data_IF_742871604652
#
_entry.id   IF_742871604652
#
_cell.length_a   1.000
_cell.length_b   1.000
_cell.length_c   1.000
_cell.angle_alpha   90.00
_cell.angle_beta   90.00
_cell.angle_gamma   90.00
#
_symmetry.space_group_name_H-M   'P 1'
#
loop_
_entity.id
_entity.type
_entity.pdbx_description
1 polymer ?
#
# COMPACT_ATOMS: atom_id res chain seq x y z
N UNK A 1 16.62 -14.68 -5.36
CA UNK A 1 16.62 -13.13 -4.70
C UNK A 1 17.25 -12.21 -5.59
N UNK A 2 17.64 -11.44 -6.13
CA UNK A 2 18.60 -10.52 -7.18
C UNK A 2 18.64 -9.11 -6.95
N UNK A 3 19.70 -8.47 -5.80
CA UNK A 3 19.89 -7.23 -5.62
C UNK A 3 20.04 -6.56 -6.96
N UNK A 4 19.32 -4.98 -7.15
CA UNK A 4 18.74 -4.49 -8.00
C UNK A 4 19.76 -3.28 -8.17
N UNK A 5 20.49 -2.84 -6.69
CA UNK A 5 20.78 -1.68 -6.08
C UNK A 5 19.56 -0.32 -5.54
N UNK A 6 20.23 0.63 -4.99
CA UNK A 6 19.29 1.26 -4.40
C UNK A 6 18.65 0.52 -2.81
N UNK A 7 18.72 -0.49 -2.62
CA UNK A 7 17.95 -1.31 -1.79
C UNK A 7 16.67 -1.76 -2.27
N UNK A 8 17.08 -2.14 -3.46
CA UNK A 8 15.50 -2.87 -4.27
C UNK A 8 16.20 -4.20 -4.44
N UNK A 9 15.04 -5.01 -4.50
CA UNK A 9 15.62 -6.86 -4.43
C UNK A 9 14.41 -6.99 -5.13
N UNK A 10 14.72 -7.91 -6.26
CA UNK A 10 13.85 -8.68 -7.51
C UNK A 10 14.01 -10.32 -6.75
N UNK A 11 12.37 -10.14 -6.23
CA UNK A 11 12.20 -11.79 -6.01
C UNK A 11 11.26 -12.71 -6.58
N UNK A 12 11.71 -13.88 -7.79
CA UNK A 12 11.01 -14.93 -8.28
C UNK A 12 10.48 -15.72 -7.82
N UNK A 13 8.83 -15.87 -7.68
CA UNK A 13 8.16 -16.88 -6.84
C UNK A 13 8.01 -17.91 -8.10
N UNK A 14 7.95 -19.11 -7.32
CA UNK A 14 7.90 -20.62 -7.91
C UNK A 14 6.00 -20.61 -8.08
N UNK A 15 6.10 -20.19 -6.87
CA UNK A 15 4.35 -20.96 -6.65
C UNK A 15 3.42 -19.17 -6.71
N UNK A 16 2.42 -19.12 -7.47
CA UNK A 16 1.23 -18.44 -7.39
C UNK A 16 0.81 -18.09 -6.12
N UNK A 17 0.90 -18.54 -5.26
CA UNK A 17 0.20 -18.69 -4.10
C UNK A 17 1.23 -17.76 -3.06
N UNK A 18 2.02 -17.85 -2.96
CA UNK A 18 3.32 -17.22 -2.80
C UNK A 18 3.60 -15.98 -3.02
N UNK A 19 3.35 -15.81 -4.50
CA UNK A 19 3.34 -14.88 -4.82
C UNK A 19 2.30 -13.81 -4.08
N UNK A 20 1.05 -13.94 -4.34
CA UNK A 20 0.22 -13.44 -4.03
C UNK A 20 0.08 -13.00 -2.32
N UNK A 21 0.88 -13.95 -1.28
CA UNK A 21 0.58 -13.92 -0.38
C UNK A 21 1.95 -12.48 -0.16
N UNK A 22 3.06 -12.88 -0.49
CA UNK A 22 3.63 -11.81 -0.66
C UNK A 22 3.79 -10.49 -0.94
N UNK A 23 2.26 -10.24 -1.89
CA UNK A 23 1.68 -8.96 -1.99
C UNK A 23 0.58 -8.85 -1.11
N UNK A 24 0.20 -9.41 -0.70
CA UNK A 24 -1.49 -9.02 0.23
C UNK A 24 -0.89 -9.49 1.55
N UNK A 25 -0.37 -10.38 2.48
CA UNK A 25 -0.22 -10.13 3.90
C UNK A 25 0.72 -9.63 3.99
N UNK A 26 0.77 -8.56 3.86
CA UNK A 26 1.50 -7.47 4.44
C UNK A 26 0.79 -6.76 5.62
N UNK A 27 1.54 -5.80 6.35
CA UNK A 27 2.68 -5.46 5.88
C UNK A 27 3.88 -6.10 6.56
N UNK A 28 5.01 -5.53 5.94
CA UNK A 28 6.20 -6.36 6.08
C UNK A 28 7.38 -5.29 6.44
N UNK A 29 7.96 -5.93 7.65
CA UNK A 29 8.65 -5.15 8.29
C UNK A 29 10.12 -6.26 9.20
N UNK A 30 11.08 -5.43 8.48
CA UNK A 30 12.50 -6.26 8.84
C UNK A 30 13.63 -5.17 10.02
N UNK A 31 13.83 -5.80 10.56
CA UNK A 31 14.49 -4.99 11.25
C UNK A 31 13.72 -3.39 12.58
N UNK A 32 12.12 -3.46 12.14
CA UNK A 32 11.76 -2.24 12.07
C UNK A 32 11.55 -1.11 10.97
N UNK A 33 12.35 -1.94 10.30
CA UNK A 33 12.00 -0.73 8.63
C UNK A 33 10.98 -1.52 8.20
N UNK A 34 9.97 -0.86 7.15
CA UNK A 34 8.98 -1.15 6.73
C UNK A 34 9.64 -1.73 4.83
N UNK A 35 8.91 -2.24 4.54
CA UNK A 35 9.20 -2.79 3.43
C UNK A 35 8.03 -3.07 2.31
N UNK A 36 8.30 -2.20 0.90
CA UNK A 36 7.40 -1.87 0.14
C UNK A 36 7.57 -3.60 -0.75
N UNK A 37 6.24 -3.75 -0.86
CA UNK A 37 6.11 -5.02 -2.00
C UNK A 37 5.30 -4.47 -2.82
N UNK A 38 5.47 -4.79 -4.69
CA UNK A 38 5.17 -4.44 -5.79
C UNK A 38 5.21 -5.69 -6.74
N UNK A 39 4.29 -5.74 -7.51
CA UNK A 39 4.69 -6.06 -9.05
C UNK A 39 5.88 -5.91 -9.63
N UNK A 40 6.76 -6.56 -10.40
CA UNK A 40 7.44 -6.03 -11.32
C UNK A 40 6.82 -5.51 -12.65
N UNK A 41 7.64 -4.55 -12.93
CA UNK A 41 7.54 -4.20 -14.27
C UNK A 41 8.20 -3.04 -15.20
N UNK A 42 8.39 -3.03 -16.52
CA UNK A 42 9.54 -2.67 -17.21
C UNK A 42 9.73 -1.49 -17.27
N UNK A 43 9.08 -0.81 -16.94
CA UNK A 43 9.33 0.73 -16.16
C UNK A 43 9.89 0.86 -15.64
N UNK A 44 10.12 -0.21 -14.01
CA UNK A 44 10.87 0.24 -12.64
C UNK A 44 12.66 0.84 -13.12
N UNK A 45 12.54 2.03 -12.58
CA UNK A 45 14.09 2.30 -12.61
C UNK A 45 14.88 2.75 -11.02
N UNK A 46 15.57 1.79 -10.71
CA UNK A 46 15.87 2.21 -9.46
C UNK A 46 16.75 3.13 -8.90
N UNK A 47 16.94 3.75 -9.85
CA UNK A 47 17.28 5.42 -10.10
C UNK A 47 16.28 6.29 -9.43
N UNK A 48 15.11 6.25 -9.73
CA UNK A 48 14.33 6.99 -9.46
C UNK A 48 14.07 7.19 -7.95
N UNK A 49 13.77 8.04 -7.24
CA UNK A 49 13.27 8.30 -5.49
C UNK A 49 12.55 7.77 -4.99
N UNK A 50 10.79 7.28 -5.85
CA UNK A 50 9.96 7.11 -5.43
C UNK A 50 8.83 6.91 -6.77
N UNK A 51 8.32 5.60 -6.81
CA UNK A 51 7.45 5.11 -7.29
C UNK A 51 6.37 5.86 -7.29
N UNK A 52 5.64 6.22 -8.57
CA UNK A 52 4.13 6.82 -8.68
C UNK A 52 3.25 5.93 -8.22
N UNK A 53 3.40 4.66 -7.98
CA UNK A 53 2.27 3.71 -7.46
C UNK A 53 2.64 2.49 -6.30
N UNK A 54 2.41 2.62 -5.72
CA UNK A 54 2.45 2.30 -4.24
C UNK A 54 1.33 0.93 -3.42
N UNK A 55 1.74 -0.37 -3.44
CA UNK A 55 0.66 -0.80 -2.46
C UNK A 55 1.04 -0.46 -1.02
N UNK A 56 -0.56 0.29 -0.73
CA UNK A 56 -0.58 0.81 0.93
C UNK A 56 -1.68 0.00 1.84
N UNK A 57 -1.46 -0.31 3.27
CA UNK A 57 -2.60 -0.96 3.93
C UNK A 57 -3.08 0.06 4.31
N UNK A 58 -4.66 -0.03 4.11
CA UNK A 58 -5.37 1.46 4.83
C UNK A 58 -5.73 0.78 6.22
N UNK A 59 -5.98 1.38 6.80
CA UNK A 59 -6.65 1.68 7.76
C UNK A 59 -7.90 2.44 8.90
N UNK A 60 -9.21 2.47 8.59
CA UNK A 60 -10.52 3.34 9.46
C UNK A 60 -10.51 2.82 10.85
N UNK A 61 -10.16 3.36 12.03
CA UNK A 61 -9.95 3.52 13.04
C UNK A 61 -11.30 4.51 13.48
N UNK A 62 -11.90 3.16 14.24
CA UNK A 62 -12.87 3.50 15.18
C UNK A 62 -14.35 3.82 13.54
N UNK A 63 -13.92 2.89 12.57
CA UNK A 63 -15.19 2.43 11.95
C UNK A 63 -16.07 1.63 12.21
N UNK A 64 -17.73 2.03 12.41
CA UNK A 64 -18.71 0.95 12.74
C UNK A 64 -18.38 -0.25 11.95
N UNK A 65 -18.76 -1.52 12.90
CA UNK A 65 -19.00 -2.87 12.14
C UNK A 65 -19.98 -3.28 10.92
N UNK A 66 -20.59 -1.86 11.13
CA UNK A 66 -22.14 -2.67 10.10
C UNK A 66 -21.59 -2.00 8.75
N UNK A 67 -20.57 -0.89 8.55
CA UNK A 67 -19.91 0.10 7.30
C UNK A 67 -18.32 -1.16 6.82
N UNK A 68 -18.41 -2.07 7.18
CA UNK A 68 -17.57 -2.93 6.91
C UNK A 68 -18.12 -3.79 5.88
N UNK A 69 -18.60 -3.26 4.48
CA UNK A 69 -19.36 -4.33 3.82
C UNK A 69 -18.11 -3.82 2.44
N UNK A 70 -18.14 -4.93 1.87
CA UNK A 70 -17.21 -5.18 0.44
C UNK A 70 -17.67 -4.39 -0.45
N UNK A 71 -18.82 -3.89 -0.48
CA UNK A 71 -18.86 -2.72 -1.33
C UNK A 71 -18.46 -1.10 -1.44
N UNK A 72 -19.03 -1.01 0.35
CA UNK A 72 -17.80 0.24 0.42
C UNK A 72 -16.05 0.37 0.75
N UNK A 73 -15.55 -0.82 1.22
CA UNK A 73 -14.48 -1.14 0.94
C UNK A 73 -13.66 -1.06 -0.31
N UNK A 74 -14.40 -1.47 -1.58
CA UNK A 74 -13.79 -1.74 -2.71
C UNK A 74 -14.26 0.05 -3.15
N UNK A 75 -14.97 0.31 -3.20
CA UNK A 75 -15.16 1.95 -3.42
C UNK A 75 -14.13 2.95 -2.99
N UNK A 76 -13.84 2.34 -1.60
CA UNK A 76 -12.73 3.17 -0.88
C UNK A 76 -11.12 2.71 -1.35
N UNK A 77 -11.11 1.54 -1.73
CA UNK A 77 -9.99 1.11 -2.03
C UNK A 77 -9.56 1.87 -3.83
N UNK A 78 -10.78 2.13 -4.94
CA UNK A 78 -10.56 3.00 -5.73
C UNK A 78 -10.52 4.74 -5.69
N UNK A 79 -10.41 5.09 -4.25
CA UNK A 79 -10.19 6.73 -4.62
C UNK A 79 -8.45 6.52 -4.14
N UNK A 80 -8.03 7.83 -5.08
CA UNK A 80 -6.54 8.44 -4.40
C UNK A 80 -6.17 7.84 -3.25
N UNK A 81 -5.17 8.37 -2.74
CA UNK A 81 -4.90 8.46 -1.24
C UNK A 81 -5.07 9.70 -0.58
N UNK A 82 -5.98 9.76 -0.16
CA UNK A 82 -7.05 10.41 0.94
C UNK A 82 -6.83 10.71 2.54
N UNK A 83 -6.66 11.86 3.35
CA UNK A 83 -6.26 11.90 4.59
C UNK A 83 -7.94 11.66 5.49
N UNK A 84 -9.09 11.65 4.45
CA UNK A 84 -10.32 11.20 5.05
C UNK A 84 -11.26 11.00 3.86
N UNK A 85 -12.47 10.29 3.77
CA UNK A 85 -13.34 9.87 3.29
C UNK A 85 -14.65 10.49 3.61
N UNK A 86 -15.51 10.24 3.09
CA UNK A 86 -17.09 10.70 3.75
C UNK A 86 -17.82 9.39 3.50
N UNK A 87 -18.17 9.08 4.45
CA UNK A 87 -19.27 7.83 4.75
C UNK A 87 -20.81 7.94 4.83
N UNK A 88 -21.61 8.30 4.56
CA UNK A 88 -22.95 8.36 4.88
C UNK A 88 -22.80 9.76 5.26
N UNK A 89 -22.13 10.93 4.60
CA UNK A 89 -22.15 11.92 5.20
C UNK A 89 -21.28 12.48 6.48
N UNK A 90 -20.72 11.35 6.93
CA UNK A 90 -19.52 11.52 8.32
C UNK A 90 -18.01 11.46 7.63
N UNK A 91 -17.30 12.02 8.36
CA UNK A 91 -15.98 12.27 8.13
C UNK A 91 -15.36 11.20 8.37
N UNK A 92 -14.94 9.92 8.12
CA UNK A 92 -14.24 8.80 8.62
C UNK A 92 -12.52 9.61 8.29
N UNK A 93 -11.59 9.07 9.06
CA UNK A 93 -9.91 9.33 9.20
C UNK A 93 -10.16 7.99 8.63
N UNK A 94 -8.68 8.19 6.99
CA UNK A 94 -7.94 7.34 6.82
C UNK A 94 -6.77 7.33 7.16
N UNK A 95 -6.33 6.22 8.05
CA UNK A 95 -4.62 5.87 7.87
C UNK A 95 -4.54 5.00 6.71
N UNK A 96 -2.47 5.13 6.74
CA UNK A 96 -1.79 4.27 6.12
C UNK A 96 -0.63 3.69 6.56
N UNK A 97 -0.69 2.47 6.64
CA UNK A 97 0.49 1.95 7.22
C UNK A 97 1.18 1.58 5.77
N UNK A 98 2.80 1.66 6.32
CA UNK A 98 3.98 1.36 5.89
C UNK A 98 3.92 2.89 4.82
N UNK A 99 3.42 3.75 4.67
CA UNK A 99 3.40 5.16 4.27
C UNK A 99 4.03 6.11 4.59
N UNK A 100 5.16 6.26 5.46
CA UNK A 100 5.70 7.44 6.28
C UNK A 100 6.27 8.12 5.42
N UNK A 101 5.91 8.23 4.40
CA UNK A 101 7.34 9.23 2.56
C UNK A 101 6.52 9.81 2.69
N UNK A 102 4.93 9.66 2.22
CA UNK A 102 3.62 10.72 1.67
C UNK A 102 3.50 11.41 2.06
N UNK A 103 3.43 12.82 1.49
CA UNK A 103 3.27 14.50 1.76
C UNK A 103 1.72 14.23 1.12
N UNK A 104 1.01 14.22 2.06
CA UNK A 104 -0.50 14.81 1.82
C UNK A 104 -0.99 16.12 1.17
N UNK A 105 -0.44 16.84 1.64
CA UNK A 105 -0.29 17.98 1.70
C UNK A 105 0.60 18.83 0.10
N UNK A 106 1.41 17.98 -0.27
CA UNK A 106 2.52 18.42 -1.17
C UNK A 106 2.25 17.89 -2.23
N UNK A 107 1.08 17.08 -2.48
CA UNK A 107 0.76 15.94 -3.66
C UNK A 107 1.84 15.26 -4.48
N UNK A 108 2.59 14.81 -3.57
CA UNK A 108 3.99 13.90 -3.57
C UNK A 108 3.74 12.84 -2.46
#
# INVERSE_FOLDING_TARGET
>A
MMDIENGYFLVKFQNKLDYENALSEGPWIIFGQYLTVQPWTLAFDPTQAYSSVVMAWIRFPGLPGYLYNHKIITEIGETPLVSHILINGRKQNVEYESLSIICFYCGR
#
